data_IF_665624305931
#
_entry.id   IF_665624305931
#
_cell.length_a   1.000
_cell.length_b   1.000
_cell.length_c   1.000
_cell.angle_alpha   90.00
_cell.angle_beta   90.00
_cell.angle_gamma   90.00
#
_symmetry.space_group_name_H-M   'P 1'
#
loop_
_entity.id
_entity.type
_entity.pdbx_description
1 polymer ?
#
# COMPACT_ATOMS: atom_id res chain seq x y z
N UNK A 1 -11.78 -19.35 -2.55
CA UNK A 1 -10.91 -17.97 -2.43
C UNK A 1 -11.62 -17.27 -0.86
N UNK A 2 -13.01 -17.08 -1.03
CA UNK A 2 -13.60 -16.69 -0.06
C UNK A 2 -12.97 -16.88 1.69
N UNK A 3 -13.05 -18.39 1.32
CA UNK A 3 -12.94 -19.03 3.19
C UNK A 3 -11.55 -18.94 2.94
N UNK A 4 -10.22 -18.72 2.19
CA UNK A 4 -9.16 -18.15 2.55
C UNK A 4 -8.98 -16.68 3.03
N UNK A 5 -9.41 -16.00 2.59
CA UNK A 5 -9.26 -14.64 2.67
C UNK A 5 -10.69 -14.20 4.35
N UNK A 6 -11.68 -15.01 4.94
CA UNK A 6 -12.13 -14.91 5.50
C UNK A 6 -11.22 -14.72 6.81
N UNK A 7 -10.03 -15.91 7.21
CA UNK A 7 -9.87 -16.08 8.49
C UNK A 7 -8.21 -14.66 8.86
N UNK A 8 -8.17 -13.92 7.34
CA UNK A 8 -7.71 -12.74 7.39
C UNK A 8 -7.79 -11.56 8.01
N UNK A 9 -9.25 -11.04 7.69
CA UNK A 9 -10.39 -10.54 7.80
C UNK A 9 -10.87 -10.71 9.54
N UNK A 10 -10.70 -11.67 10.26
CA UNK A 10 -10.75 -12.13 11.53
C UNK A 10 -10.16 -11.45 12.47
N UNK A 11 -8.56 -12.11 11.89
CA UNK A 11 -7.33 -11.23 12.61
C UNK A 11 -7.69 -9.69 12.77
N UNK A 12 -7.80 -9.19 11.75
CA UNK A 12 -8.31 -7.68 11.57
C UNK A 12 -9.41 -7.42 12.26
N UNK A 13 -10.52 -8.26 12.89
CA UNK A 13 -11.65 -7.91 13.44
C UNK A 13 -11.10 -7.88 15.23
N UNK A 14 -10.50 -9.58 15.55
CA UNK A 14 -9.65 -9.73 16.65
C UNK A 14 -8.94 -8.01 17.12
N UNK A 15 -8.02 -7.86 16.24
CA UNK A 15 -7.13 -6.55 16.66
C UNK A 15 -8.06 -5.14 16.78
N UNK A 16 -9.28 -5.06 15.86
CA UNK A 16 -9.84 -4.04 16.04
C UNK A 16 -10.71 -4.14 17.78
N UNK A 17 -11.46 -5.12 17.64
CA UNK A 17 -12.31 -5.68 19.21
C UNK A 17 -10.99 -5.19 20.14
N UNK A 18 -10.06 -6.16 20.15
CA UNK A 18 -8.79 -5.86 21.26
C UNK A 18 -8.93 -3.93 21.38
N UNK A 19 -7.95 -3.40 20.38
CA UNK A 19 -8.30 -1.99 20.37
C UNK A 19 -9.64 -1.12 20.97
N UNK A 20 -10.47 -1.61 21.11
CA UNK A 20 -11.69 -1.21 21.76
C UNK A 20 -12.10 -1.59 23.24
N UNK A 21 -11.25 -2.22 23.38
CA UNK A 21 -11.58 -3.21 24.73
C UNK A 21 -10.84 -2.38 25.84
N UNK A 22 -9.41 -2.64 25.02
CA UNK A 22 -8.33 -1.97 25.74
C UNK A 22 -7.80 -0.18 25.32
N UNK A 23 -8.58 0.82 25.90
CA UNK A 23 -8.41 1.68 25.38
C UNK A 23 -6.76 2.74 25.61
N UNK A 24 -6.32 2.49 26.87
CA UNK A 24 -5.18 2.47 27.57
C UNK A 24 -3.81 1.80 27.07
N UNK A 25 -3.91 1.22 25.78
CA UNK A 25 -2.92 0.16 25.30
C UNK A 25 -2.48 1.41 24.21
N UNK A 26 -2.32 2.26 24.64
CA UNK A 26 -1.65 3.83 23.41
C UNK A 26 -0.38 3.30 22.84
N UNK A 27 0.58 2.77 24.31
CA UNK A 27 2.20 2.63 23.49
C UNK A 27 2.28 1.21 23.21
N UNK A 28 1.71 0.10 23.45
CA UNK A 28 1.18 -1.35 22.58
C UNK A 28 0.98 -1.19 21.16
N UNK A 29 0.03 -0.52 20.61
CA UNK A 29 -0.17 0.30 19.39
C UNK A 29 1.02 0.60 18.95
N UNK A 30 2.00 1.50 19.42
CA UNK A 30 2.58 1.65 18.07
C UNK A 30 3.96 0.71 18.76
N UNK A 31 3.82 -0.25 19.50
CA UNK A 31 5.10 -0.93 19.73
C UNK A 31 4.82 -2.15 18.54
N UNK A 32 3.37 -2.65 18.40
CA UNK A 32 3.25 -3.84 17.65
C UNK A 32 3.62 -3.06 16.12
N UNK A 33 3.06 -1.54 15.82
CA UNK A 33 3.11 -1.09 14.90
C UNK A 33 4.48 -0.91 14.10
N UNK A 34 5.46 -0.64 15.15
CA UNK A 34 6.92 -0.61 15.31
C UNK A 34 7.74 -1.67 14.43
N UNK A 35 7.01 -2.78 15.41
CA UNK A 35 7.71 -4.39 14.96
C UNK A 35 7.14 -4.64 13.56
N UNK A 36 5.72 -4.52 13.20
CA UNK A 36 5.98 -4.84 11.57
C UNK A 36 6.47 -4.45 11.12
N UNK A 37 6.87 -2.94 11.29
CA UNK A 37 7.16 -2.15 10.43
C UNK A 37 8.67 -2.04 10.00
N UNK A 38 9.22 -2.21 11.13
CA UNK A 38 10.79 -2.23 11.16
C UNK A 38 11.91 -3.74 11.47
N UNK A 39 11.24 -4.42 11.62
CA UNK A 39 11.39 -6.04 11.69
C UNK A 39 11.11 -7.09 10.80
N UNK A 40 9.28 -7.23 11.50
CA UNK A 40 9.20 -8.72 10.45
C UNK A 40 8.67 -8.09 9.11
N UNK A 41 7.90 -7.06 8.76
CA UNK A 41 7.97 -6.83 7.13
C UNK A 41 9.35 -6.59 6.37
N UNK A 42 10.29 -6.38 7.17
CA UNK A 42 11.91 -6.14 6.47
C UNK A 42 12.31 -7.56 6.02
N UNK A 43 12.29 -8.21 7.15
CA UNK A 43 12.72 -9.46 7.39
C UNK A 43 12.05 -9.96 6.01
N UNK A 44 10.61 -10.66 5.99
CA UNK A 44 9.95 -11.17 4.56
C UNK A 44 10.77 -10.41 3.36
N UNK A 45 10.32 -9.10 3.08
CA UNK A 45 10.43 -8.45 2.15
C UNK A 45 11.99 -8.90 1.65
N UNK A 46 13.37 -8.46 2.64
CA UNK A 46 14.95 -8.69 2.45
C UNK A 46 14.57 -9.90 1.75
N UNK A 47 14.39 -11.38 2.52
CA UNK A 47 14.62 -12.67 2.17
C UNK A 47 13.73 -13.24 0.90
N UNK A 48 12.77 -12.75 0.43
CA UNK A 48 11.71 -12.85 -0.78
C UNK A 48 12.71 -11.99 -2.11
N UNK A 49 13.24 -10.89 -1.81
CA UNK A 49 13.55 -10.18 -2.54
C UNK A 49 15.09 -10.85 -2.65
N UNK A 50 16.25 -11.25 -1.93
CA UNK A 50 17.56 -11.65 -1.92
C UNK A 50 17.36 -13.40 -2.70
N UNK A 51 16.67 -13.63 -2.74
CA UNK A 51 16.12 -15.37 -3.17
C UNK A 51 15.88 -14.98 -4.67
N UNK A 52 15.41 -14.14 -4.87
CA UNK A 52 15.13 -14.03 -6.50
C UNK A 52 15.71 -14.59 -7.57
N UNK A 53 15.41 -15.05 -8.47
CA UNK A 53 16.57 -14.92 -9.89
C UNK A 53 16.58 -13.49 -10.34
N UNK A 54 17.64 -13.40 -11.38
CA UNK A 54 18.03 -12.03 -11.79
C UNK A 54 16.91 -11.66 -12.90
N UNK A 55 16.48 -13.02 -13.61
CA UNK A 55 15.28 -12.64 -14.81
C UNK A 55 14.03 -12.44 -14.16
N UNK A 56 13.54 -12.89 -13.11
CA UNK A 56 12.28 -12.10 -11.98
C UNK A 56 12.48 -10.72 -11.95
N UNK A 57 13.38 -9.68 -11.54
CA UNK A 57 14.00 -8.57 -11.46
C UNK A 57 13.52 -7.78 -13.03
N UNK A 58 13.56 -8.65 -14.28
CA UNK A 58 13.20 -7.81 -15.72
C UNK A 58 11.63 -7.97 -15.87
N UNK A 59 10.86 -7.93 -14.66
CA UNK A 59 8.97 -7.77 -15.19
C UNK A 59 8.13 -6.49 -15.42
N UNK A 60 9.10 -6.39 -16.64
CA UNK A 60 8.67 -4.78 -17.09
C UNK A 60 7.35 -4.50 -17.05
N UNK A 61 6.58 -5.41 -17.78
CA UNK A 61 5.14 -5.71 -17.94
C UNK A 61 4.34 -4.93 -16.55
N UNK A 62 4.43 -6.41 -15.64
CA UNK A 62 4.09 -5.81 -14.01
C UNK A 62 4.40 -4.81 -13.46
N UNK A 63 5.83 -4.24 -13.85
CA UNK A 63 6.16 -2.90 -12.83
C UNK A 63 5.24 -1.44 -14.00
N UNK A 64 5.36 -1.83 -15.23
CA UNK A 64 4.53 -0.41 -15.98
C UNK A 64 3.53 -0.79 -15.76
N UNK A 65 2.16 -1.65 -15.69
CA UNK A 65 0.79 -1.71 -15.69
C UNK A 65 0.96 -1.29 -14.29
N UNK A 66 1.98 -1.44 -13.31
CA UNK A 66 1.25 -1.12 -11.75
C UNK A 66 1.25 0.35 -11.55
N UNK A 67 2.77 1.01 -12.13
CA UNK A 67 2.87 2.03 -12.12
C UNK A 67 2.05 3.14 -12.93
N UNK A 68 1.25 2.54 -14.23
CA UNK A 68 0.04 3.01 -14.92
C UNK A 68 -1.37 3.34 -14.44
N UNK A 69 -1.48 2.15 -13.75
CA UNK A 69 -2.73 2.37 -12.85
C UNK A 69 -2.56 2.94 -11.45
N UNK A 70 -1.40 2.92 -10.95
CA UNK A 70 -1.52 3.69 -9.82
C UNK A 70 -1.86 5.57 -10.61
N UNK A 71 -0.91 5.78 -11.56
CA UNK A 71 -0.85 7.27 -11.89
C UNK A 71 -2.06 7.83 -12.32
N UNK A 72 -3.13 6.78 -13.11
CA UNK A 72 -4.08 6.61 -13.85
C UNK A 72 -4.96 7.41 -12.28
N UNK A 73 -4.81 6.23 -11.56
CA UNK A 73 -5.90 6.36 -10.34
C UNK A 73 -5.77 8.03 -9.66
N UNK A 74 -4.51 8.24 -9.47
CA UNK A 74 -4.09 9.64 -9.04
C UNK A 74 -4.33 10.75 -9.42
N UNK A 75 -4.53 10.52 -11.09
CA UNK A 75 -4.90 11.80 -12.14
C UNK A 75 -6.46 12.09 -12.09
N UNK A 76 -6.96 10.87 -12.42
CA UNK A 76 -8.55 10.95 -12.58
C UNK A 76 -8.69 11.57 -10.74
N UNK A 77 -8.32 11.03 -9.42
CA UNK A 77 -8.46 11.80 -8.39
C UNK A 77 -8.37 13.44 -8.53
N UNK A 78 -7.38 13.56 -8.59
CA UNK A 78 -6.35 15.07 -9.02
C UNK A 78 -7.42 16.10 -9.99
N UNK A 79 -8.23 15.37 -11.11
CA UNK A 79 -9.31 15.78 -12.01
C UNK A 79 -10.65 16.48 -10.97
N UNK A 80 -10.75 15.34 -10.38
CA UNK A 80 -12.22 15.29 -9.44
C UNK A 80 -11.99 16.07 -8.46
N UNK A 81 -11.33 16.36 -8.27
CA UNK A 81 -10.84 17.22 -6.91
C UNK A 81 -11.09 18.45 -7.00
N UNK A 82 -10.18 18.88 -8.34
CA UNK A 82 -10.34 20.09 -9.03
C UNK A 82 -12.13 20.85 -9.80
N UNK A 83 -12.51 19.63 -9.42
CA UNK A 83 -13.95 19.89 -10.03
C UNK A 83 -14.78 20.55 -9.20
N UNK A 84 -14.35 19.75 -7.50
CA UNK A 84 -15.15 20.23 -6.60
C UNK A 84 -14.53 21.64 -6.15
N UNK A 85 -13.51 22.41 -6.48
CA UNK A 85 -12.52 23.28 -6.31
C UNK A 85 -11.80 23.10 -5.26
N UNK A 86 -11.36 21.85 -5.01
CA UNK A 86 -10.17 21.56 -4.31
C UNK A 86 -8.40 21.33 -5.43
N UNK A 87 -7.66 22.30 -5.31
CA UNK A 87 -6.44 22.54 -5.49
C UNK A 87 -5.26 21.65 -4.74
N UNK A 88 -4.45 21.82 -5.56
CA UNK A 88 -2.77 21.62 -4.62
C UNK A 88 -2.81 22.71 -3.51
N UNK A 89 -2.16 21.62 -2.73
CA UNK A 89 -1.58 20.97 -2.47
C UNK A 89 -2.60 19.78 -2.23
N UNK A 90 -3.65 20.43 -1.15
CA UNK A 90 -4.74 19.22 -0.66
C UNK A 90 -5.79 18.16 -1.20
N UNK A 91 -5.61 18.42 -3.26
CA UNK A 91 -5.93 17.45 -4.28
C UNK A 91 -4.62 16.14 -3.86
N UNK A 92 -3.47 16.59 -4.01
CA UNK A 92 -2.72 15.51 -3.66
C UNK A 92 -2.91 14.61 -2.77
N UNK A 93 -3.53 14.83 -1.54
CA UNK A 93 -3.35 13.93 -0.41
C UNK A 93 -4.99 12.97 -0.84
N UNK A 94 -6.39 13.45 -1.41
CA UNK A 94 -7.05 13.40 -1.84
C UNK A 94 -6.59 11.78 -3.10
N UNK A 95 -6.13 12.34 -3.63
CA UNK A 95 -5.33 11.72 -4.91
C UNK A 95 -4.49 10.71 -4.43
N UNK A 96 -3.73 10.38 -3.19
CA UNK A 96 -2.74 9.73 -2.49
C UNK A 96 -4.08 8.54 -2.09
N UNK A 97 -5.26 8.81 -1.14
CA UNK A 97 -6.22 7.90 -1.11
C UNK A 97 -6.59 6.77 -2.18
N UNK A 98 -7.07 7.38 -3.42
CA UNK A 98 -7.35 6.86 -4.65
C UNK A 98 -6.52 5.79 -5.30
N UNK A 99 -5.28 5.91 -4.90
CA UNK A 99 -3.74 5.52 -5.60
C UNK A 99 -2.81 4.22 -4.32
N UNK A 100 -2.87 4.90 -3.33
CA UNK A 100 -2.19 4.35 -2.01
C UNK A 100 -3.26 2.82 -1.04
N UNK A 101 -3.02 1.77 -1.36
CA UNK A 101 -3.21 0.77 -0.80
C UNK A 101 -2.48 0.14 0.47
N UNK A 102 -3.03 -0.55 1.16
CA UNK A 102 -2.60 -1.21 2.24
C UNK A 102 -2.27 -2.50 2.05
N UNK A 103 -0.64 -2.19 0.88
CA UNK A 103 -0.14 -2.65 -0.02
C UNK A 103 0.42 -4.03 1.23
N UNK A 104 1.85 -3.80 1.86
CA UNK A 104 2.29 -4.12 3.23
C UNK A 104 2.04 -5.06 3.98
N UNK A 105 0.80 -4.34 4.69
CA UNK A 105 0.11 -4.98 5.80
C UNK A 105 -0.92 -6.00 5.64
N UNK A 106 -1.70 -5.55 3.89
CA UNK A 106 -2.94 -6.41 4.32
C UNK A 106 -2.65 -7.84 2.44
N UNK A 107 -1.69 -6.79 1.49
CA UNK A 107 -1.45 -7.40 0.00
C UNK A 107 -0.59 -8.46 0.08
N UNK A 108 0.40 -8.48 1.08
CA UNK A 108 1.71 -9.45 0.79
C UNK A 108 0.91 -10.35 1.64
N UNK A 109 0.19 -10.45 2.95
CA UNK A 109 -0.44 -11.86 3.48
C UNK A 109 -1.17 -12.46 2.51
N UNK A 110 -2.43 -11.83 1.82
CA UNK A 110 -3.09 -11.95 1.10
C UNK A 110 -2.68 -12.94 0.05
N UNK A 111 -1.81 -12.40 -0.36
CA UNK A 111 -0.96 -12.80 -1.80
C UNK A 111 -0.49 -14.58 -0.94
N UNK A 112 0.07 -14.07 -0.18
CA UNK A 112 1.10 -15.46 0.11
C UNK A 112 0.61 -15.98 0.60
N UNK A 113 -0.50 -16.07 1.36
CA UNK A 113 -1.86 -17.25 1.97
C UNK A 113 -2.90 -17.95 0.56
N UNK A 114 -2.59 -17.35 -0.45
CA UNK A 114 -3.29 -17.70 -1.76
C UNK A 114 -2.58 -18.40 -2.56
N UNK A 115 -1.10 -17.90 -2.81
CA UNK A 115 -0.15 -18.40 -3.67
C UNK A 115 0.70 -18.65 -3.67
N UNK A 116 1.32 -18.72 -1.97
CA UNK A 116 2.81 -19.42 -1.71
C UNK A 116 3.46 -18.37 -1.76
N UNK A 117 5.07 -18.97 -1.28
CA UNK A 117 6.05 -18.20 -1.17
C UNK A 117 6.67 -17.40 -2.39
N UNK A 118 5.86 -18.33 -3.59
CA UNK A 118 6.26 -17.78 -4.70
C UNK A 118 5.54 -16.40 -5.08
N UNK A 119 4.29 -15.84 -4.65
CA UNK A 119 4.11 -14.37 -4.45
C UNK A 119 4.79 -13.31 -3.83
N UNK A 120 5.75 -13.58 -2.68
CA UNK A 120 6.48 -13.06 -1.76
C UNK A 120 6.95 -11.96 -3.14
N UNK A 121 7.87 -12.20 -3.76
CA UNK A 121 8.71 -11.45 -4.47
C UNK A 121 8.03 -10.11 -5.34
N UNK A 122 7.03 -10.65 -5.93
CA UNK A 122 6.14 -9.33 -6.56
C UNK A 122 5.41 -9.07 -5.52
N UNK A 123 4.80 -9.31 -4.57
CA UNK A 123 4.08 -8.42 -3.54
C UNK A 123 5.44 -7.66 -2.87
N UNK A 124 6.53 -7.86 -2.48
CA UNK A 124 7.45 -6.89 -2.19
C UNK A 124 7.52 -5.52 -3.28
N UNK A 125 7.75 -6.18 -4.31
CA UNK A 125 7.93 -4.97 -5.44
C UNK A 125 6.97 -4.14 -5.60
N UNK A 126 5.43 -4.61 -6.04
CA UNK A 126 4.57 -3.96 -6.20
C UNK A 126 4.41 -3.22 -4.97
N UNK A 127 4.49 -3.39 -3.32
CA UNK A 127 4.73 -2.73 -2.04
C UNK A 127 5.52 -1.47 -2.29
N UNK A 128 6.72 -1.13 -3.14
CA UNK A 128 7.57 -0.11 -3.47
C UNK A 128 6.84 0.46 -4.34
N UNK A 129 6.44 0.29 -5.17
CA UNK A 129 6.26 0.98 -6.91
C UNK A 129 4.38 1.58 -5.88
N UNK A 130 3.20 0.97 -5.23
CA UNK A 130 2.60 1.47 -4.55
C UNK A 130 3.22 2.87 -3.70
N UNK A 131 4.06 2.58 -2.66
CA UNK A 131 4.24 3.21 -1.70
C UNK A 131 5.14 4.26 -2.65
N UNK A 132 6.40 4.59 -3.40
CA UNK A 132 7.18 5.06 -3.62
C UNK A 132 6.34 6.45 -4.21
N UNK A 133 5.52 6.60 -5.41
CA UNK A 133 5.66 7.43 -6.17
C UNK A 133 4.41 8.29 -5.02
N UNK A 134 3.19 7.54 -4.35
CA UNK A 134 1.93 8.36 -3.73
C UNK A 134 2.43 8.93 -2.81
N UNK A 135 3.47 8.47 -2.28
CA UNK A 135 4.40 9.43 -1.06
C UNK A 135 4.82 10.62 -1.26
N UNK A 136 6.10 10.34 -2.65
CA UNK A 136 6.59 11.45 -2.86
C UNK A 136 5.67 12.42 -3.83
N UNK A 137 5.34 12.29 -3.99
CA UNK A 137 3.65 13.18 -4.84
C UNK A 137 3.34 13.77 -3.86
N UNK A 138 2.96 13.82 -2.72
CA UNK A 138 2.84 14.84 -1.62
C UNK A 138 3.21 15.39 -1.10
N UNK A 139 3.86 14.79 -0.52
CA UNK A 139 5.19 15.32 0.05
C UNK A 139 5.87 17.12 -0.81
N UNK A 140 6.13 16.40 -2.16
CA UNK A 140 6.50 17.58 -3.14
C UNK A 140 5.23 18.67 -3.47
N UNK A 141 4.18 18.01 -3.61
CA UNK A 141 3.20 18.91 -3.67
C UNK A 141 3.48 19.80 -2.42
N UNK A 142 2.78 19.57 -1.40
CA UNK A 142 3.16 20.31 -0.02
C UNK A 142 4.56 20.88 0.04
N UNK A 143 5.27 20.69 0.19
CA UNK A 143 6.54 21.57 0.08
C UNK A 143 6.61 22.65 -1.13
N UNK A 144 6.11 22.39 -2.30
CA UNK A 144 6.39 23.41 -3.17
C UNK A 144 5.23 24.22 -3.15
N UNK A 145 3.90 24.05 -2.48
CA UNK A 145 2.78 24.78 -2.65
C UNK A 145 2.82 25.56 -1.42
N UNK A 146 3.23 24.97 0.10
CA UNK A 146 3.20 25.51 0.79
C UNK A 146 4.73 26.76 1.29
N UNK A 147 5.83 26.43 0.43
CA UNK A 147 6.80 27.57 -0.09
C UNK A 147 6.66 28.70 -0.54
N UNK A 148 5.70 28.50 -1.96
CA UNK A 148 5.38 29.56 -2.77
C UNK A 148 4.38 30.85 -2.07
N UNK A 149 3.43 29.87 -0.81
CA UNK A 149 2.42 30.77 0.03
C UNK A 149 3.69 31.59 0.99
N UNK A 150 4.41 31.51 0.93
CA UNK A 150 5.65 32.11 2.20
C UNK A 150 6.53 33.09 0.94
N UNK A 151 6.39 33.48 -0.22
CA UNK A 151 6.99 33.70 -0.89
C UNK A 151 8.21 33.22 -1.01
N UNK A 152 9.04 31.99 -0.31
CA UNK A 152 10.01 31.46 -0.85
C UNK A 152 10.50 30.81 -1.93
N UNK A 153 11.50 31.06 -2.22
CA UNK A 153 12.06 30.31 -3.82
C UNK A 153 12.47 29.03 -3.72
N UNK A 154 11.74 27.88 -3.29
CA UNK A 154 12.51 26.60 -2.97
C UNK A 154 12.68 25.48 -4.29
N UNK A 155 13.56 25.38 -4.63
CA UNK A 155 13.62 24.29 -6.03
C UNK A 155 13.25 23.23 -5.81
N UNK A 156 12.71 22.70 -6.83
CA UNK A 156 11.87 21.74 -7.17
C UNK A 156 12.91 20.42 -6.33
N UNK A 157 14.14 20.88 -7.47
CA UNK A 157 15.12 19.56 -6.86
C UNK A 157 15.45 19.68 -5.47
N UNK A 158 15.54 20.48 -4.44
CA UNK A 158 15.52 20.18 -3.09
C UNK A 158 14.12 19.52 -2.35
N UNK A 159 13.07 19.79 -3.31
CA UNK A 159 12.09 19.36 -2.41
C UNK A 159 11.87 17.64 -2.93
N UNK A 160 12.14 17.40 -4.37
CA UNK A 160 11.99 16.08 -4.72
C UNK A 160 13.33 15.23 -4.00
N UNK A 161 14.68 16.29 -3.92
CA UNK A 161 15.70 14.94 -2.79
C UNK A 161 15.80 14.77 -1.70
N UNK A 162 14.61 15.72 -0.89
CA UNK A 162 13.63 15.84 0.42
C UNK A 162 13.02 13.99 0.37
N UNK A 163 12.59 14.05 -0.44
CA UNK A 163 11.09 13.35 -0.46
C UNK A 163 11.86 11.57 -0.94
N UNK A 164 12.95 12.11 -1.89
CA UNK A 164 13.72 10.65 -2.18
C UNK A 164 14.28 10.10 -1.27
N UNK A 165 15.14 11.09 -0.35
CA UNK A 165 15.88 10.73 0.68
C UNK A 165 14.90 10.32 2.26
N UNK A 166 13.73 10.75 2.32
CA UNK A 166 12.74 9.65 2.91
C UNK A 166 11.91 8.54 2.61
N UNK A 167 11.94 8.36 1.51
CA UNK A 167 11.49 6.88 0.84
C UNK A 167 12.28 6.08 0.72
N UNK A 168 13.32 6.22 0.83
CA UNK A 168 14.85 5.36 0.64
C UNK A 168 15.54 4.91 2.20
N UNK A 169 14.97 5.98 3.53
CA UNK A 169 14.94 5.69 4.35
C UNK A 169 13.92 4.93 5.18
N UNK A 170 12.69 4.60 4.48
CA UNK A 170 11.80 3.65 5.08
C UNK A 170 12.30 2.44 4.84
N UNK A 171 11.90 1.59 6.30
CA UNK A 171 12.53 0.02 6.40
C UNK A 171 12.29 -1.04 5.42
N UNK A 172 10.91 -0.35 4.91
CA UNK A 172 10.54 -1.67 3.72
C UNK A 172 11.79 -1.31 2.14
N UNK A 173 12.00 -0.65 2.15
CA UNK A 173 12.83 0.11 1.03
C UNK A 173 13.82 -0.33 0.95
N UNK A 174 14.74 -0.21 2.43
CA UNK A 174 15.66 -0.76 3.06
C UNK A 174 16.42 -1.84 2.81
N UNK A 175 15.35 -2.70 3.20
CA UNK A 175 15.09 -4.10 3.23
C UNK A 175 15.30 -5.02 2.02
N UNK A 176 14.80 -4.18 0.69
CA UNK A 176 14.20 -4.81 -0.94
C UNK A 176 15.76 -4.10 -1.30
N UNK A 177 15.90 -3.38 -0.95
CA UNK A 177 17.34 -2.66 -1.72
C UNK A 177 18.57 -3.53 -0.85
N UNK A 178 18.48 -3.82 0.38
CA UNK A 178 19.85 -5.02 0.76
C UNK A 178 19.33 -5.91 0.22
N UNK A 179 18.07 -6.71 -0.31
CA UNK A 179 17.98 -8.09 -1.16
C UNK A 179 18.48 -7.78 -2.32
N UNK A 180 18.07 -6.95 -3.32
CA UNK A 180 18.78 -6.86 -4.41
C UNK A 180 20.14 -6.93 -4.42
N UNK A 181 20.84 -5.83 -3.81
CA UNK A 181 22.23 -6.16 -3.15
C UNK A 181 22.54 -7.76 -3.62
N UNK A 182 21.96 -8.24 -2.51
CA UNK A 182 22.66 -9.86 -2.86
C UNK A 182 22.51 -10.23 -4.27
N UNK A 183 21.11 -10.51 -4.79
CA UNK A 183 20.83 -10.77 -6.28
C UNK A 183 22.07 -10.29 -6.86
N UNK A 184 21.98 -8.88 -7.46
CA UNK A 184 23.18 -8.03 -8.15
C UNK A 184 24.65 -8.43 -7.81
N UNK A 185 25.34 -8.56 -6.91
CA UNK A 185 26.16 -9.36 -6.47
C UNK A 185 26.27 -10.73 -6.37
N UNK A 186 25.65 -11.92 -6.82
CA UNK A 186 25.35 -12.98 -6.97
C UNK A 186 26.24 -13.35 -5.43
N UNK A 187 25.56 -12.62 -4.48
CA UNK A 187 26.21 -13.08 -2.66
C UNK A 187 24.23 -14.34 -2.41
N UNK A 188 25.23 -15.75 -2.47
CA UNK A 188 24.37 -16.56 -1.74
C UNK A 188 23.97 -15.84 -0.30
N UNK A 189 22.72 -16.00 -0.06
CA UNK A 189 22.22 -15.44 1.26
C UNK A 189 22.36 -16.90 2.67
N UNK A 190 23.43 -16.52 3.62
CA UNK A 190 24.02 -17.55 4.92
C UNK A 190 22.77 -18.12 5.33
N UNK A 191 22.74 -19.72 5.47
CA UNK A 191 21.83 -20.39 6.06
C UNK A 191 20.97 -19.63 7.17
N UNK A 192 22.13 -19.33 8.12
CA UNK A 192 21.86 -18.86 9.73
C UNK A 192 20.52 -17.38 9.09
N UNK A 193 21.24 -16.39 8.66
CA UNK A 193 20.56 -15.29 7.86
C UNK A 193 19.37 -15.62 7.61
N UNK A 194 19.27 -16.21 6.35
CA UNK A 194 17.71 -17.33 5.60
C UNK A 194 16.70 -17.35 6.82
N UNK A 195 17.60 -18.41 7.81
CA UNK A 195 16.56 -19.15 8.82
C UNK A 195 16.24 -18.18 9.64
N UNK A 196 16.96 -17.06 9.71
CA UNK A 196 16.43 -15.84 10.90
C UNK A 196 15.67 -14.86 10.43
N UNK A 197 15.91 -14.38 9.06
CA UNK A 197 14.51 -13.36 8.20
C UNK A 197 13.68 -14.48 8.19
N UNK A 198 13.89 -15.62 7.99
CA UNK A 198 12.10 -16.76 7.66
C UNK A 198 11.29 -16.76 8.89
N UNK A 199 11.95 -16.79 9.98
CA UNK A 199 11.46 -16.84 10.90
C UNK A 199 10.81 -15.78 12.27
N UNK A 200 11.44 -14.61 11.43
CA UNK A 200 10.84 -13.04 11.45
C UNK A 200 9.67 -12.61 10.81
N UNK A 201 9.99 -13.15 9.30
CA UNK A 201 8.65 -12.74 8.29
C UNK A 201 7.56 -13.07 8.44
N UNK A 202 7.87 -14.71 9.20
CA UNK A 202 6.06 -15.55 9.32
C UNK A 202 5.34 -14.87 10.18
N UNK A 203 6.05 -14.06 11.20
CA UNK A 203 5.27 -13.21 11.95
C UNK A 203 4.36 -12.18 11.15
N UNK A 204 5.26 -11.42 9.99
CA UNK A 204 4.59 -10.46 9.76
C UNK A 204 3.54 -10.14 9.10
N UNK A 205 2.63 -11.14 8.60
CA UNK A 205 1.32 -11.55 8.05
C UNK A 205 0.40 -11.54 9.25
N UNK A 206 -0.14 -12.10 10.32
CA UNK A 206 -0.96 -11.95 11.12
C UNK A 206 -0.55 -11.16 12.32
N UNK A 207 0.54 -10.68 12.11
CA UNK A 207 1.00 -9.55 13.22
C UNK A 207 0.23 -8.31 11.94
N UNK A 208 0.74 -7.65 11.30
CA UNK A 208 0.38 -6.76 10.63
C UNK A 208 -1.49 -6.59 10.41
N UNK A 209 -2.31 -7.88 10.29
CA UNK A 209 -3.64 -7.53 10.21
C UNK A 209 -4.35 -7.15 11.59
N UNK A 210 -3.36 -7.85 12.65
CA UNK A 210 -3.51 -7.51 13.96
C UNK A 210 -3.43 -5.95 14.14
N UNK A 211 -1.99 -5.33 13.88
CA UNK A 211 -2.32 -3.93 14.12
C UNK A 211 -2.96 -2.96 13.15
N UNK A 212 -3.39 -3.36 12.21
CA UNK A 212 -4.28 -2.73 11.25
C UNK A 212 -5.24 -3.35 11.52
N UNK A 213 -5.93 -3.66 12.44
CA UNK A 213 -7.18 -3.40 13.34
C UNK A 213 -7.16 -2.64 14.35
N UNK A 214 -6.07 -2.89 15.28
CA UNK A 214 -5.74 -1.98 16.13
C UNK A 214 -5.77 -0.13 15.75
N UNK A 215 -5.50 -0.24 14.69
CA UNK A 215 -5.24 1.37 14.02
C UNK A 215 -6.80 1.15 13.78
N UNK A 216 -7.64 0.57 13.30
CA UNK A 216 -9.05 1.28 12.62
C UNK A 216 -9.57 1.27 14.22
N UNK A 217 -9.32 0.69 15.47
CA UNK A 217 -10.28 1.05 16.39
C UNK A 217 -10.17 2.52 16.90
N UNK A 218 -8.87 2.65 16.07
CA UNK A 218 -8.74 4.40 16.89
C UNK A 218 -8.93 5.19 16.21
N UNK A 219 -9.54 5.37 14.76
CA UNK A 219 -10.01 6.03 14.06
C UNK A 219 -11.49 6.83 14.25
N UNK A 220 -11.26 8.15 14.63
CA UNK A 220 -12.68 8.79 15.18
C UNK A 220 -12.65 9.39 13.56
N UNK A 221 -14.53 9.13 13.74
CA UNK A 221 -15.23 9.91 12.50
C UNK A 221 -16.18 10.26 13.34
N UNK A 222 -16.37 11.60 12.64
CA UNK A 222 -17.53 13.09 13.11
C UNK A 222 -18.54 12.32 12.56
N UNK A 223 -19.68 12.76 13.23
CA UNK A 223 -20.88 12.09 12.40
C UNK A 223 -21.50 13.12 11.48
N UNK A 224 -20.72 13.88 11.24
CA UNK A 224 -21.41 15.55 10.32
C UNK A 224 -21.05 15.03 8.58
N UNK A 225 -20.97 13.86 7.96
CA UNK A 225 -20.44 13.91 6.82
C UNK A 225 -21.48 13.51 5.49
N UNK A 226 -22.57 13.63 5.69
CA UNK A 226 -23.24 13.39 4.37
C UNK A 226 -23.39 13.82 3.03
N UNK A 227 -22.83 15.00 2.92
CA UNK A 227 -22.62 15.61 1.63
C UNK A 227 -21.10 15.77 1.03
N UNK A 228 -20.26 15.37 2.06
CA UNK A 228 -18.89 15.48 2.06
C UNK A 228 -18.43 13.26 1.60
N UNK A 229 -19.47 12.27 2.29
CA UNK A 229 -19.35 11.18 1.58
C UNK A 229 -19.53 10.79 0.31
N UNK A 230 -20.67 11.60 -0.66
CA UNK A 230 -21.03 11.05 -1.81
C UNK A 230 -19.85 12.08 -2.77
N UNK A 231 -19.63 13.14 -2.66
CA UNK A 231 -18.37 13.91 -3.39
C UNK A 231 -16.96 13.85 -3.48
N UNK A 232 -16.46 13.54 -2.03
CA UNK A 232 -14.89 13.11 -1.83
C UNK A 232 -15.34 11.33 -1.88
N UNK A 233 -15.87 10.89 -0.69
CA UNK A 233 -15.29 9.87 -0.09
C UNK A 233 -15.42 8.57 -1.15
N UNK A 234 -16.97 8.30 -1.88
CA UNK A 234 -17.35 7.86 -2.57
C UNK A 234 -16.75 7.34 -3.96
N UNK A 235 -16.37 8.96 -4.82
CA UNK A 235 -14.82 8.65 -5.69
C UNK A 235 -13.95 8.60 -5.46
N UNK A 236 -13.25 8.54 -4.72
CA UNK A 236 -11.97 7.92 -4.01
C UNK A 236 -12.34 6.30 -3.63
N UNK A 237 -12.81 5.97 -3.29
CA UNK A 237 -13.17 4.48 -2.55
C UNK A 237 -13.30 3.36 -3.99
N UNK A 238 -14.05 4.42 -5.23
CA UNK A 238 -14.30 3.79 -6.60
C UNK A 238 -12.92 3.69 -7.22
N UNK A 239 -12.20 5.04 -7.23
CA UNK A 239 -11.17 4.90 -8.27
C UNK A 239 -9.91 3.71 -7.49
N UNK A 240 -10.31 3.67 -5.88
CA UNK A 240 -8.86 2.51 -5.45
C UNK A 240 -9.48 1.43 -5.47
N UNK A 241 -11.02 1.04 -5.78
CA UNK A 241 -11.31 -0.59 -5.41
C UNK A 241 -11.54 -0.86 -6.56
N UNK A 242 -11.57 -0.27 -7.95
CA UNK A 242 -12.52 -0.84 -9.36
C UNK A 242 -11.49 -0.03 -10.28
N UNK A 243 -11.11 1.23 -10.33
CA UNK A 243 -10.90 1.66 -11.60
C UNK A 243 -9.08 1.35 -11.55
N UNK A 244 -8.74 1.66 -10.19
CA UNK A 244 -7.08 1.10 -10.59
C UNK A 244 -7.05 0.00 -10.54
N UNK A 245 -7.67 -1.49 -10.45
CA UNK A 245 -7.39 -2.39 -10.63
C UNK A 245 -7.95 -2.62 -11.78
N UNK A 246 -8.76 -2.39 -12.64
CA UNK A 246 -9.40 -2.37 -13.78
C UNK A 246 -8.36 -1.88 -14.65
N UNK A 247 -7.78 -1.19 -14.68
CA UNK A 247 -6.75 -0.24 -15.53
C UNK A 247 -5.63 -1.17 -15.57
N UNK A 248 -4.92 -1.31 -14.14
CA UNK A 248 -3.49 -2.39 -14.07
C UNK A 248 -3.98 -3.77 -14.80
N UNK A 249 -5.07 -4.36 -14.78
CA UNK A 249 -5.24 -5.29 -15.73
C UNK A 249 -5.28 -5.31 -16.86
N UNK A 250 -5.98 -4.08 -17.50
CA UNK A 250 -5.92 -3.68 -18.55
C UNK A 250 -5.05 -3.51 -19.20
N UNK A 251 -4.01 -2.73 -18.52
CA UNK A 251 -2.90 -2.57 -18.98
C UNK A 251 -1.78 -3.69 -18.88
N UNK A 252 -1.90 -4.58 -17.91
CA UNK A 252 -1.11 -5.63 -17.89
C UNK A 252 -1.01 -6.90 -18.86
N UNK A 253 -2.52 -7.05 -19.74
CA UNK A 253 -2.74 -8.02 -20.46
C UNK A 253 -3.16 -7.32 -21.78
N UNK A 254 -3.44 -5.83 -22.29
CA UNK A 254 -3.81 -5.59 -23.70
C UNK A 254 -2.62 -4.97 -24.07
N UNK A 255 -1.83 -4.30 -23.67
CA UNK A 255 -0.29 -3.26 -23.76
C UNK A 255 0.71 -4.21 -23.68
N UNK A 256 0.90 -4.63 -22.61
CA UNK A 256 2.27 -5.97 -22.30
C UNK A 256 2.04 -7.44 -22.23
N UNK A 257 0.60 -7.89 -22.77
CA UNK A 257 0.48 -8.95 -22.79
C UNK A 257 0.88 -10.34 -22.08
N UNK A 258 0.66 -10.02 -20.85
CA UNK A 258 0.69 -10.97 -19.63
C UNK A 258 -0.66 -11.37 -19.58
N UNK A 259 0.16 -13.01 -19.58
CA UNK A 259 -1.16 -13.93 -19.59
C UNK A 259 -1.32 -14.86 -18.53
N UNK A 260 -2.27 -15.90 -18.98
CA UNK A 260 -1.97 -16.80 -18.25
C UNK A 260 -0.97 -17.87 -17.13
N UNK A 261 0.44 -17.52 -18.36
CA UNK A 261 1.79 -18.26 -17.99
C UNK A 261 2.93 -17.14 -16.97
N UNK A 262 2.00 -16.01 -16.57
CA UNK A 262 2.63 -15.04 -15.25
C UNK A 262 1.66 -15.42 -14.51
N UNK A 263 1.34 -16.04 -14.44
CA UNK A 263 -0.13 -16.18 -13.04
C UNK A 263 0.11 -15.81 -12.07
N UNK A 264 0.70 -15.71 -11.67
CA UNK A 264 1.29 -15.06 -10.15
C UNK A 264 1.66 -13.53 -10.26
N UNK A 265 2.04 -13.24 -10.92
CA UNK A 265 2.62 -11.55 -11.24
C UNK A 265 1.69 -10.75 -11.85
N UNK A 266 0.76 -11.36 -12.86
CA UNK A 266 -1.12 -10.50 -13.35
C UNK A 266 -1.67 -10.86 -11.91
N UNK A 267 -1.45 -11.67 -11.42
CA UNK A 267 -2.59 -11.49 -10.16
C UNK A 267 -1.96 -10.89 -8.99
N UNK A 268 -0.68 -10.91 -8.74
CA UNK A 268 0.29 -9.74 -7.73
C UNK A 268 -0.49 -8.44 -7.91
N UNK A 269 -0.27 -8.07 -9.65
CA UNK A 269 -0.50 -6.30 -9.86
C UNK A 269 -1.76 -6.13 -9.58
N UNK A 270 -3.27 -6.72 -9.72
CA UNK A 270 -4.39 -6.73 -9.84
C UNK A 270 -4.52 -6.51 -8.80
N UNK A 271 -4.37 -8.10 -7.61
CA UNK A 271 -4.68 -7.17 -6.05
C UNK A 271 -4.12 -6.52 -5.37
N UNK A 272 -3.07 -6.42 -5.37
CA UNK A 272 -1.99 -5.17 -5.09
C UNK A 272 -2.76 -3.96 -5.19
N UNK A 273 -3.58 -3.92 -6.44
CA UNK A 273 -4.01 -2.08 -7.30
C UNK A 273 -5.36 -2.43 -6.56
N UNK A 274 -5.88 -3.54 -6.07
CA UNK A 274 -7.70 -3.44 -4.94
C UNK A 274 -7.69 -3.72 -3.96
N UNK A 275 -5.97 -3.43 -3.34
CA UNK A 275 -5.95 -3.62 -2.10
C UNK A 275 -6.81 -2.28 -1.21
N UNK A 276 -7.80 -2.29 -0.34
CA UNK A 276 -8.20 -0.51 0.44
C UNK A 276 -7.23 0.21 0.67
N UNK A 277 -7.69 1.45 1.07
CA UNK A 277 -7.08 2.59 1.12
C UNK A 277 -5.76 2.74 2.62
N UNK A 278 -4.42 2.50 2.03
CA UNK A 278 -3.36 2.76 2.83
C UNK A 278 -3.76 3.80 4.04
N UNK A 279 -3.30 2.84 5.50
CA UNK A 279 -3.23 3.80 6.73
C UNK A 279 -2.43 5.27 6.48
N UNK A 280 -1.06 4.78 6.01
CA UNK A 280 -0.58 6.21 5.26
C UNK A 280 -1.05 7.67 4.72
N UNK A 281 -2.16 7.38 3.97
CA UNK A 281 -2.68 8.53 3.75
C UNK A 281 -3.78 9.11 5.07
N UNK A 282 -4.07 8.56 5.75
CA UNK A 282 -4.13 9.33 7.49
C UNK A 282 -3.17 9.86 7.85
N UNK A 283 -2.44 9.38 8.11
CA UNK A 283 -1.07 9.93 8.83
C UNK A 283 -0.75 11.50 8.20
N UNK A 284 -0.57 11.11 6.82
CA UNK A 284 -0.51 12.61 5.94
C UNK A 284 -1.61 13.27 6.26
N UNK A 285 -2.58 13.12 6.28
CA UNK A 285 -4.09 13.72 6.27
C UNK A 285 -3.55 14.90 7.93
N UNK A 286 -3.80 13.83 8.93
CA UNK A 286 -2.47 14.90 10.18
C UNK A 286 -1.73 15.51 9.91
N UNK A 287 -0.82 14.97 9.70
CA UNK A 287 0.47 15.83 9.37
C UNK A 287 0.14 17.53 9.00
N UNK A 288 -0.39 17.35 7.56
CA UNK A 288 -0.89 18.10 7.10
C UNK A 288 -2.39 19.12 7.27
N UNK A 289 -2.81 18.69 8.56
CA UNK A 289 -4.22 19.33 9.35
C UNK A 289 -5.02 19.56 7.93
N UNK A 290 -5.02 18.18 7.28
CA UNK A 290 -6.57 18.17 6.19
C UNK A 290 -7.07 17.22 5.84
N UNK A 291 -8.16 17.44 6.43
CA UNK A 291 -9.56 15.99 6.72
C UNK A 291 -9.42 15.43 6.97
N UNK A 292 -8.81 14.75 8.09
CA UNK A 292 -8.29 13.29 8.25
C UNK A 292 -9.67 12.81 9.32
N UNK A 293 -10.65 12.95 9.07
CA UNK A 293 -12.03 12.44 9.46
C UNK A 293 -12.59 11.84 8.03
N UNK A 294 -12.62 12.77 6.51
CA UNK A 294 -12.65 12.09 5.67
C UNK A 294 -11.73 10.95 5.30
N UNK A 295 -10.68 11.14 5.21
CA UNK A 295 -9.67 10.09 4.81
C UNK A 295 -9.98 8.79 5.94
N UNK A 296 -10.30 8.94 7.17
CA UNK A 296 -10.50 7.47 7.78
C UNK A 296 -11.19 7.24 7.59
N UNK A 297 -12.50 8.21 7.40
CA UNK A 297 -14.01 7.07 6.69
C UNK A 297 -14.12 6.71 5.66
N UNK A 298 -12.81 6.84 4.74
CA UNK A 298 -12.74 6.20 3.30
C UNK A 298 -12.21 5.04 3.56
N UNK A 299 -10.79 5.51 4.57
CA UNK A 299 -10.09 3.94 4.58
C UNK A 299 -11.16 2.89 5.17
N UNK A 300 -11.94 3.35 6.24
CA UNK A 300 -13.02 2.15 6.78
C UNK A 300 -13.96 1.76 5.85
N UNK A 301 -14.61 2.87 4.94
CA UNK A 301 -15.09 2.25 4.11
C UNK A 301 -14.92 1.41 2.56
N UNK A 302 -13.48 1.69 2.37
CA UNK A 302 -12.50 0.78 1.39
C UNK A 302 -12.27 -0.80 1.90
N UNK A 303 -11.72 -0.47 3.24
CA UNK A 303 -11.62 -1.81 4.26
C UNK A 303 -13.61 -3.08 3.50
N UNK A 304 -14.33 -2.10 4.57
CA UNK A 304 -15.35 -3.16 4.29
C UNK A 304 -15.95 -3.34 3.13
N UNK A 305 -15.32 -2.57 1.90
CA UNK A 305 -16.05 -3.20 0.52
C UNK A 305 -14.41 -3.97 0.31
N UNK A 306 -13.62 -4.06 0.91
CA UNK A 306 -12.21 -4.43 0.20
C UNK A 306 -12.80 -6.35 1.26
N UNK A 307 -14.23 -6.67 1.66
CA UNK A 307 -14.30 -7.47 1.88
C UNK A 307 -14.94 -8.83 0.93
N UNK A 308 -15.57 -7.80 -0.13
CA UNK A 308 -15.89 -8.36 -1.20
C UNK A 308 -15.03 -8.55 -2.21
N UNK A 309 -14.47 -7.16 -2.53
CA UNK A 309 -14.10 -7.03 -3.76
C UNK A 309 -12.65 -7.94 -4.09
N UNK A 310 -12.12 -8.28 -3.19
CA UNK A 310 -10.75 -8.67 -2.63
C UNK A 310 -11.11 -10.23 -3.44
N UNK A 311 -11.92 -11.14 -2.84
CA UNK A 311 -12.26 -12.26 -3.27
C UNK A 311 -12.97 -12.21 -4.44
N UNK A 312 -13.25 -11.45 -4.85
CA UNK A 312 -14.14 -11.39 -6.17
C UNK A 312 -13.05 -11.05 -7.30
N UNK A 313 -12.27 -10.33 -7.04
CA UNK A 313 -10.80 -10.29 -7.68
C UNK A 313 -9.76 -11.46 -7.30
N UNK A 314 -9.81 -11.89 -6.76
CA UNK A 314 -8.78 -13.57 -6.59
C UNK A 314 -9.71 -14.66 -7.18
N UNK A 315 -10.90 -14.36 -7.34
CA UNK A 315 -11.59 -14.93 -8.18
C UNK A 315 -11.43 -15.28 -9.62
N UNK A 316 -10.83 -14.49 -9.74
CA UNK A 316 -10.23 -14.17 -11.68
C UNK A 316 -8.93 -14.87 -11.83
N UNK A 317 -8.55 -14.95 -10.50
CA UNK A 317 -6.81 -15.80 -10.76
C UNK A 317 -6.68 -16.94 -9.68
N UNK A 318 -7.36 -18.01 -9.84
CA UNK A 318 -6.99 -19.01 -9.02
C UNK A 318 -5.75 -19.53 -9.23
N UNK A 319 -5.58 -20.23 -8.29
CA UNK A 319 -4.09 -20.33 -7.63
C UNK A 319 -3.74 -21.86 -8.14
N UNK A 320 -3.10 -22.24 -8.96
CA UNK A 320 -2.49 -23.68 -9.81
C UNK A 320 -2.07 -24.60 -8.73
#
# INVERSE_FOLDING_TARGET
MFLIVVPLFLVILVGYCYGRTKPDSGNADKLINDYVLYIALPALLFIAVARADTSDLKQWGFMLSTLIGIAVSYMLAALLAKRVGIGLPHSSLLSMGASYGTTGYMGVPILISVYGEQAALPAAIATILHNIPAIMAVIVSWDVFSTRAIGANTRLIHSVGRSALTTVKNPLTIAVLAGLAFVLLDIQVPVVIESFARFLGNAAGPTALFALGLGLARLKVKEHLNVTVSKIVLPIVVLKLVIQPAVTFAIAVYVFGMDGYQGVWLATAVVMAAQPIGAGVYVFAKKYHYQPDVIALSIIISLLLALVTIPAVLSLFPPS
#
